data_IF_298561275250
#
_entry.id   IF_298561275250
#
_cell.length_a   1.000
_cell.length_b   1.000
_cell.length_c   1.000
_cell.angle_alpha   90.00
_cell.angle_beta   90.00
_cell.angle_gamma   90.00
#
_symmetry.space_group_name_H-M   'P 1'
#
loop_
_entity.id
_entity.type
_entity.pdbx_description
1 polymer ?
#
# COMPACT_ATOMS: atom_id res chain seq x y z
N UNK A 1 10.42 15.44 -7.56
CA UNK A 1 9.92 14.48 -6.88
C UNK A 1 8.80 14.03 -8.25
N UNK A 2 9.13 12.40 -8.75
CA UNK A 2 7.51 12.49 -9.51
C UNK A 2 7.18 10.85 -9.00
N UNK A 3 5.90 10.35 -8.70
CA UNK A 3 5.57 9.18 -8.12
C UNK A 3 4.80 8.34 -9.97
N UNK A 4 5.08 7.42 -10.34
CA UNK A 4 4.70 6.38 -11.19
C UNK A 4 3.83 5.63 -10.39
N UNK A 5 2.83 4.95 -11.24
CA UNK A 5 1.95 3.65 -10.70
C UNK A 5 1.73 2.66 -11.74
N UNK A 6 2.74 2.38 -12.31
CA UNK A 6 2.26 1.46 -13.55
C UNK A 6 1.03 0.68 -13.32
N UNK A 7 0.40 -0.07 -12.62
CA UNK A 7 -0.77 -0.70 -13.17
C UNK A 7 -2.09 0.30 -12.56
N UNK A 8 -3.24 -0.72 -12.28
CA UNK A 8 -4.41 0.30 -11.96
C UNK A 8 -4.96 -0.49 -10.66
N UNK A 9 -4.79 0.73 -9.40
CA UNK A 9 -4.87 -0.04 -8.37
C UNK A 9 -6.43 0.23 -7.61
N UNK A 10 -6.88 -0.68 -6.93
CA UNK A 10 -8.18 -0.97 -6.69
C UNK A 10 -7.78 -0.51 -5.39
N UNK A 11 -8.23 0.75 -4.61
CA UNK A 11 -8.16 1.22 -3.50
C UNK A 11 -8.84 0.87 -2.29
N UNK A 12 -10.08 0.34 -2.74
CA UNK A 12 -11.34 -0.55 -1.95
C UNK A 12 -10.86 -1.88 -1.73
N UNK A 13 -10.08 -2.30 -2.05
CA UNK A 13 -10.10 -4.27 -2.18
C UNK A 13 -9.24 -4.34 -0.43
N UNK A 14 -9.76 -5.28 -0.39
CA UNK A 14 -9.29 -5.96 1.09
C UNK A 14 -8.07 -6.53 0.89
N UNK A 15 -6.85 -6.73 2.09
CA UNK A 15 -5.55 -6.67 2.02
C UNK A 15 -5.68 -8.31 1.37
N UNK A 16 -6.83 -8.98 1.70
CA UNK A 16 -6.52 -10.74 1.16
C UNK A 16 -7.18 -11.02 -0.61
N UNK A 17 -7.71 -9.50 -1.02
CA UNK A 17 -8.19 -9.78 -2.16
C UNK A 17 -7.06 -9.08 -3.04
N UNK A 18 -6.09 -7.82 -2.38
CA UNK A 18 -5.30 -7.39 -3.03
C UNK A 18 -3.88 -7.74 -4.05
N UNK A 19 -3.42 -6.81 -4.75
CA UNK A 19 -2.10 -7.40 -5.44
C UNK A 19 -1.57 -6.55 -5.02
N UNK A 20 0.23 -7.37 -4.97
CA UNK A 20 1.28 -6.56 -4.56
C UNK A 20 1.30 -5.20 -5.87
N UNK A 21 1.75 -4.34 -4.99
CA UNK A 21 1.99 -2.52 -5.58
C UNK A 21 3.25 -2.51 -5.99
N UNK A 22 3.72 -2.31 -7.23
CA UNK A 22 5.08 -1.55 -7.39
C UNK A 22 4.73 0.27 -7.72
N UNK A 23 5.74 0.82 -7.16
CA UNK A 23 5.69 2.05 -7.20
C UNK A 23 7.32 2.28 -7.74
N UNK A 24 7.03 3.40 -8.36
CA UNK A 24 8.15 4.29 -8.69
C UNK A 24 8.49 5.28 -8.54
N UNK A 25 10.07 5.48 -7.82
CA UNK A 25 10.38 6.97 -7.70
C UNK A 25 11.19 7.70 -8.16
N UNK A 26 10.88 9.06 -8.80
CA UNK A 26 11.88 9.41 -9.37
C UNK A 26 12.67 10.64 -8.77
N UNK A 27 13.31 10.47 -7.86
CA UNK A 27 14.20 11.84 -7.03
C UNK A 27 15.16 12.49 -7.20
N UNK A 28 15.11 13.76 -7.36
CA UNK A 28 15.71 15.13 -7.46
C UNK A 28 16.86 15.01 -6.62
N UNK A 29 18.27 15.40 -6.97
CA UNK A 29 19.04 15.58 -5.57
C UNK A 29 18.36 16.52 -4.62
N UNK A 30 19.08 16.69 -3.94
CA UNK A 30 18.52 17.53 -2.49
C UNK A 30 19.12 18.80 -2.80
N UNK A 31 18.73 20.07 -2.48
CA UNK A 31 19.14 21.59 -2.33
C UNK A 31 20.71 22.25 -1.71
N UNK A 32 20.82 21.16 -1.00
CA UNK A 32 21.80 21.53 -0.22
C UNK A 32 23.35 20.05 -0.28
N UNK A 33 23.07 19.03 -0.67
CA UNK A 33 24.13 18.09 -1.14
C UNK A 33 23.50 17.63 -2.43
N UNK A 34 24.45 17.75 -3.83
CA UNK A 34 24.34 17.05 -5.05
C UNK A 34 24.27 15.69 -4.85
N UNK A 35 24.50 15.01 -4.11
CA UNK A 35 24.87 13.42 -3.82
C UNK A 35 23.95 12.89 -2.84
N UNK A 36 22.95 13.54 -2.30
CA UNK A 36 22.14 13.31 -1.39
C UNK A 36 20.55 13.11 -1.78
N UNK A 37 19.83 11.88 -1.62
CA UNK A 37 18.18 11.97 -2.48
C UNK A 37 17.54 11.88 -1.00
N UNK A 38 16.04 12.20 -0.93
CA UNK A 38 15.45 11.80 -0.07
C UNK A 38 14.46 11.84 -0.81
N UNK A 39 13.27 10.82 0.29
CA UNK A 39 11.79 10.98 -0.73
C UNK A 39 10.93 10.44 0.85
N UNK A 40 9.65 10.60 0.89
CA UNK A 40 8.78 10.32 1.96
C UNK A 40 7.64 9.34 0.64
N UNK A 41 6.71 8.36 1.28
CA UNK A 41 5.76 7.91 0.60
C UNK A 41 4.99 8.09 2.29
N UNK A 42 3.64 8.89 1.53
CA UNK A 42 2.86 7.89 2.61
C UNK A 42 1.99 6.65 2.30
N UNK A 43 2.01 5.78 3.32
CA UNK A 43 1.89 4.68 3.46
C UNK A 43 -0.02 4.44 4.00
N UNK A 44 -1.14 3.75 3.53
CA UNK A 44 -2.26 3.77 3.87
C UNK A 44 -2.17 2.32 4.13
N UNK A 45 -2.40 1.62 5.24
CA UNK A 45 -3.08 -0.21 5.31
C UNK A 45 -4.48 -0.57 4.86
N UNK A 46 -4.42 -1.67 4.17
CA UNK A 46 -6.06 -2.06 3.58
C UNK A 46 -6.25 -2.84 4.67
N UNK A 47 -7.91 -3.08 4.81
CA UNK A 47 -8.57 -3.54 5.63
C UNK A 47 -8.16 -5.39 5.66
N UNK A 48 -7.83 -5.41 6.55
CA UNK A 48 -7.14 -6.78 7.11
C UNK A 48 -8.39 -7.58 7.75
N UNK A 49 -8.20 -9.11 7.57
CA UNK A 49 -8.94 -9.80 8.45
C UNK A 49 -8.86 -9.92 9.61
N UNK A 50 -9.97 -10.39 10.85
CA UNK A 50 -10.11 -10.14 12.03
C UNK A 50 -8.46 -11.62 12.75
N UNK A 51 -8.07 -11.28 13.09
CA UNK A 51 -6.89 -12.72 13.35
C UNK A 51 -7.11 -13.27 14.96
N UNK A 52 -6.76 -14.36 15.00
CA UNK A 52 -6.95 -15.30 15.64
C UNK A 52 -5.56 -15.05 17.18
N UNK A 53 -5.82 -14.95 18.58
CA UNK A 53 -5.29 -14.18 19.43
C UNK A 53 -4.26 -13.50 19.37
N UNK A 54 -4.68 -12.31 18.47
CA UNK A 54 -3.64 -11.19 17.84
C UNK A 54 -4.71 -9.76 17.66
N UNK A 55 -4.75 -8.51 18.38
CA UNK A 55 -5.40 -7.12 17.80
C UNK A 55 -4.68 -6.70 16.47
N UNK A 56 -3.14 -7.12 16.25
CA UNK A 56 -2.40 -6.72 15.24
C UNK A 56 -2.14 -7.97 14.23
N UNK A 57 -1.99 -7.47 13.18
CA UNK A 57 -1.33 -8.28 12.05
C UNK A 57 0.16 -7.19 11.66
N UNK A 58 1.19 -7.97 11.21
CA UNK A 58 2.64 -7.39 11.36
C UNK A 58 2.40 -7.45 9.55
N UNK A 59 3.00 -6.55 8.88
CA UNK A 59 3.38 -6.15 7.75
C UNK A 59 4.62 -5.61 7.63
N UNK A 60 5.23 -6.70 6.84
CA UNK A 60 6.58 -6.33 6.46
C UNK A 60 6.84 -5.51 4.87
N UNK A 61 7.39 -4.86 5.55
CA UNK A 61 8.43 -3.49 4.42
C UNK A 61 9.59 -4.16 3.93
N UNK A 62 9.38 -4.77 2.39
CA UNK A 62 10.73 -5.37 1.95
C UNK A 62 11.51 -3.74 1.74
N UNK A 63 12.75 -4.02 1.69
CA UNK A 63 13.79 -2.70 0.96
C UNK A 63 13.78 -2.51 -0.23
N UNK A 64 13.50 -1.36 -0.79
CA UNK A 64 12.80 -0.81 -1.71
C UNK A 64 14.53 -1.25 -2.76
N UNK A 65 14.39 -1.36 -4.14
CA UNK A 65 15.09 -1.43 -5.16
C UNK A 65 15.77 0.05 -5.63
N UNK A 66 17.19 0.12 -5.41
CA UNK A 66 17.63 1.09 -5.93
C UNK A 66 18.56 1.24 -7.36
N UNK A 67 17.48 2.47 -8.37
CA UNK A 67 18.55 2.15 -9.60
C UNK A 67 18.88 3.74 -9.75
N UNK A 68 20.26 3.78 -10.68
CA UNK A 68 20.54 5.09 -10.95
C UNK A 68 20.55 4.74 -12.98
N UNK A 69 19.94 5.77 -12.94
CA UNK A 69 20.06 6.45 -14.75
C UNK A 69 21.69 6.93 -14.92
N UNK A 70 22.19 5.97 -15.55
CA UNK A 70 23.57 6.83 -16.38
C UNK A 70 23.42 7.51 -16.87
N UNK A 71 22.46 8.34 -17.37
CA UNK A 71 22.02 8.76 -18.21
C UNK A 71 22.83 10.45 -18.33
N UNK A 72 23.61 10.70 -16.98
CA UNK A 72 24.34 11.77 -17.06
C UNK A 72 25.56 11.35 -16.32
N UNK A 73 26.49 12.45 -16.99
CA UNK A 73 27.90 11.69 -16.61
C UNK A 73 28.62 11.73 -15.36
N UNK A 74 27.67 12.61 -14.26
CA UNK A 74 28.05 13.14 -13.13
C UNK A 74 28.23 11.76 -12.54
N UNK A 75 27.56 10.61 -12.46
CA UNK A 75 27.27 9.11 -11.59
C UNK A 75 27.89 8.08 -12.33
N UNK A 76 28.06 8.10 -13.56
CA UNK A 76 29.17 6.98 -14.05
C UNK A 76 29.96 6.14 -13.70
N UNK A 77 30.29 6.77 -12.65
CA UNK A 77 31.52 5.78 -11.90
C UNK A 77 31.15 4.67 -10.93
N UNK A 78 29.57 5.14 -10.22
CA UNK A 78 28.66 3.83 -9.68
C UNK A 78 27.89 3.36 -10.21
N UNK A 79 27.73 3.25 -11.73
CA UNK A 79 27.24 2.53 -12.49
C UNK A 79 27.72 1.23 -13.01
N UNK A 80 27.42 -0.23 -12.14
CA UNK A 80 27.35 -1.44 -12.20
C UNK A 80 26.66 -2.37 -13.38
N UNK A 81 26.33 -3.55 -13.38
CA UNK A 81 25.45 -4.03 -14.25
C UNK A 81 24.13 -3.92 -14.53
N UNK A 82 23.60 -3.67 -16.02
CA UNK A 82 22.44 -3.28 -16.56
C UNK A 82 21.42 -3.87 -15.37
N UNK A 83 20.81 -2.68 -15.11
CA UNK A 83 19.03 -3.97 -14.47
C UNK A 83 18.08 -3.68 -15.79
N UNK A 84 18.13 -4.83 -16.27
CA UNK A 84 16.91 -4.93 -17.34
C UNK A 84 15.91 -4.61 -16.54
N UNK A 85 15.02 -3.50 -16.70
CA UNK A 85 14.02 -2.52 -16.38
C UNK A 85 12.91 -1.66 -17.14
N UNK A 86 12.45 -1.82 -17.52
CA UNK A 86 11.32 -1.30 -18.46
C UNK A 86 10.35 -0.19 -17.57
N UNK A 87 11.52 0.97 -17.53
CA UNK A 87 11.33 2.17 -16.45
C UNK A 87 11.41 3.40 -17.06
N UNK A 88 10.13 4.20 -17.60
CA UNK A 88 10.45 5.43 -18.39
C UNK A 88 11.38 6.44 -17.71
N UNK A 89 12.07 7.25 -18.96
CA UNK A 89 13.42 8.12 -18.65
C UNK A 89 12.49 9.51 -18.09
N UNK A 90 13.30 9.69 -17.09
CA UNK A 90 12.84 11.42 -16.30
C UNK A 90 12.48 12.43 -17.13
N UNK A 91 12.84 12.82 -18.17
CA UNK A 91 13.24 13.86 -19.25
C UNK A 91 13.60 14.56 -21.03
N UNK A 92 13.32 13.22 -21.06
CA UNK A 92 14.04 13.41 -22.67
C UNK A 92 13.90 12.01 -23.62
N UNK A 93 12.76 12.18 -24.72
CA UNK A 93 12.54 11.07 -25.35
C UNK A 93 14.30 10.75 -26.45
N UNK A 94 15.03 11.19 -26.17
CA UNK A 94 16.03 10.99 -27.76
C UNK A 94 16.65 9.55 -27.41
N UNK A 95 16.71 9.19 -26.58
CA UNK A 95 17.62 7.60 -26.38
C UNK A 95 16.85 6.59 -25.24
N UNK A 96 16.88 4.99 -25.51
CA UNK A 96 16.03 4.48 -23.63
C UNK A 96 16.95 4.86 -22.84
N UNK A 97 16.62 4.93 -21.82
CA UNK A 97 17.71 5.31 -20.79
C UNK A 97 17.96 3.47 -20.20
N UNK A 98 19.16 3.69 -20.10
CA UNK A 98 20.02 2.12 -19.11
C UNK A 98 19.91 2.37 -17.31
N UNK A 99 19.30 1.88 -17.02
CA UNK A 99 18.92 1.83 -15.52
C UNK A 99 20.19 0.87 -15.18
N UNK A 100 20.67 0.72 -14.07
CA UNK A 100 21.77 0.28 -13.21
C UNK A 100 21.35 -0.11 -12.00
N UNK A 101 21.51 -1.17 -11.30
CA UNK A 101 21.20 -1.69 -9.86
C UNK A 101 22.54 -0.91 -9.58
N UNK A 102 22.40 -0.81 -7.93
CA UNK A 102 23.44 -0.40 -7.16
C UNK A 102 23.66 -1.18 -5.91
N UNK A 103 24.89 -1.57 -5.65
CA UNK A 103 25.05 -2.07 -4.01
C UNK A 103 24.66 -0.81 -3.14
N UNK A 104 23.37 -0.81 -2.59
CA UNK A 104 22.85 0.09 -1.39
C UNK A 104 22.65 -1.06 -0.26
N UNK A 105 23.46 -0.52 0.83
CA UNK A 105 23.12 -1.48 1.94
C UNK A 105 21.71 -0.68 2.84
N UNK A 106 21.00 -2.57 2.56
CA UNK A 106 19.60 -2.33 2.46
C UNK A 106 19.55 -1.59 4.13
N UNK A 107 18.04 -0.98 4.47
CA UNK A 107 17.94 -0.70 6.05
C UNK A 107 17.99 -1.76 6.35
N UNK A 108 18.45 -1.66 8.00
CA UNK A 108 19.42 -3.00 8.48
C UNK A 108 17.93 -3.44 9.49
N UNK A 109 16.80 -2.83 9.13
CA UNK A 109 15.72 -3.33 9.61
C UNK A 109 14.91 -3.47 8.83
N UNK A 110 13.94 -4.58 8.65
CA UNK A 110 12.73 -4.79 7.52
C UNK A 110 11.31 -3.57 8.01
N UNK A 111 10.99 -3.03 7.73
CA UNK A 111 10.26 -1.87 8.89
C UNK A 111 9.11 -2.82 8.49
N UNK A 112 8.48 -2.88 10.01
CA UNK A 112 7.42 -3.93 10.30
C UNK A 112 6.44 -2.65 10.55
N UNK A 113 5.49 -2.28 9.66
CA UNK A 113 4.05 -1.53 10.05
C UNK A 113 3.07 -3.10 10.70
N UNK A 114 2.65 -2.70 11.70
CA UNK A 114 1.28 -3.18 12.82
C UNK A 114 -0.10 -2.52 11.97
N UNK A 115 -0.75 -3.27 11.82
CA UNK A 115 -1.83 -2.88 11.61
C UNK A 115 -2.92 -3.62 12.50
N UNK A 116 -4.17 -2.49 13.23
CA UNK A 116 -4.66 -3.26 13.97
C UNK A 116 -6.14 -3.83 13.32
N UNK A 117 -6.33 -4.77 13.83
CA UNK A 117 -7.18 -6.21 13.44
C UNK A 117 -8.22 -6.38 14.14
N UNK A 118 -9.58 -6.93 14.36
CA UNK A 118 -10.39 -7.09 14.86
C UNK A 118 -9.90 -8.87 15.37
N UNK A 119 -10.33 -9.39 16.61
CA UNK A 119 -10.09 -10.67 17.04
C UNK A 119 -11.19 -11.65 16.60
N UNK A 120 -10.93 -12.56 15.82
CA UNK A 120 -11.65 -14.08 15.38
C UNK A 120 -12.86 -14.21 16.41
N UNK A 121 -12.52 -14.55 17.13
CA UNK A 121 -12.92 -14.93 18.88
C UNK A 121 -14.17 -14.41 18.96
N UNK A 122 -14.31 -12.78 18.57
CA UNK A 122 -15.50 -12.46 18.91
C UNK A 122 -16.29 -12.19 17.91
N UNK A 123 -16.05 -13.01 16.55
CA UNK A 123 -16.91 -12.72 15.55
C UNK A 123 -18.51 -13.56 15.55
N UNK A 124 -18.59 -14.72 16.91
CA UNK A 124 -19.58 -15.24 17.19
C UNK A 124 -20.31 -14.69 17.71
N UNK A 125 -19.68 -14.24 18.82
CA UNK A 125 -20.68 -12.87 19.75
C UNK A 125 -21.55 -11.90 18.93
N UNK A 126 -20.59 -11.51 18.45
CA UNK A 126 -20.71 -10.07 17.27
C UNK A 126 -21.86 -10.13 16.58
N UNK A 127 -21.95 -11.66 15.85
CA UNK A 127 -23.01 -12.25 14.77
C UNK A 127 -24.48 -12.20 15.32
N UNK A 128 -24.47 -13.19 16.92
CA UNK A 128 -25.87 -13.50 17.39
C UNK A 128 -26.03 -12.06 18.25
N UNK A 129 -25.43 -10.99 18.65
CA UNK A 129 -25.76 -10.46 18.86
C UNK A 129 -26.30 -9.02 18.03
N UNK A 130 -25.84 -9.06 16.58
CA UNK A 130 -26.08 -7.96 15.58
C UNK A 130 -27.66 -9.04 14.82
N UNK A 131 -27.35 -9.93 15.03
CA UNK A 131 -28.93 -10.85 14.62
C UNK A 131 -30.12 -10.46 15.61
N UNK A 132 -29.61 -10.92 16.44
CA UNK A 132 -31.06 -10.97 18.12
C UNK A 132 -31.46 -9.11 17.51
N UNK A 133 -30.64 -7.72 18.06
CA UNK A 133 -30.67 -6.75 17.82
C UNK A 133 -31.49 -6.03 16.12
N UNK A 134 -31.01 -6.71 14.78
CA UNK A 134 -31.90 -6.56 14.17
C UNK A 134 -33.10 -7.28 13.98
N UNK A 135 -33.25 -8.33 14.72
CA UNK A 135 -34.99 -8.67 14.36
C UNK A 135 -35.74 -7.97 15.27
N UNK A 136 -35.02 -8.02 16.50
CA UNK A 136 -35.79 -7.34 16.90
C UNK A 136 -35.91 -5.86 16.73
N UNK A 137 -35.24 -4.84 16.17
CA UNK A 137 -35.57 -4.00 15.84
C UNK A 137 -36.65 -3.94 14.39
N UNK A 138 -36.33 -4.88 13.31
CA UNK A 138 -37.26 -5.07 12.41
C UNK A 138 -39.01 -5.59 12.73
N UNK A 139 -38.84 -6.69 14.08
CA UNK A 139 -39.74 -6.75 14.81
C UNK A 139 -41.16 -5.77 15.08
N UNK A 140 -40.29 -4.65 15.76
CA UNK A 140 -41.05 -3.36 15.98
C UNK A 140 -41.29 -2.39 14.87
N UNK A 141 -40.40 -2.35 13.91
CA UNK A 141 -40.68 -1.34 12.98
C UNK A 141 -42.10 -2.11 12.22
N UNK A 142 -41.84 -3.39 12.40
CA UNK A 142 -42.94 -4.05 11.35
C UNK A 142 -44.61 -4.08 12.11
N UNK A 143 -44.00 -4.40 13.38
CA UNK A 143 -45.08 -3.95 14.47
C UNK A 143 -45.98 -2.86 14.20
N UNK A 144 -45.06 -1.97 14.52
CA UNK A 144 -45.43 -0.37 14.32
C UNK A 144 -46.29 0.24 12.80
N UNK A 145 -45.58 -0.69 11.95
CA UNK A 145 -45.95 -0.59 10.31
C UNK A 145 -47.31 -0.86 10.03
N UNK A 146 -47.64 -2.06 10.72
CA UNK A 146 -48.44 -2.77 11.06
C UNK A 146 -49.86 -2.45 11.58
N UNK A 147 -49.57 -1.73 12.96
CA UNK A 147 -50.63 -1.00 13.65
C UNK A 147 -50.83 0.30 13.45
N UNK A 148 -49.55 1.50 12.24
CA UNK A 148 -50.34 2.54 12.55
C UNK A 148 -50.38 2.88 10.60
N UNK A 149 -50.03 1.99 9.96
CA UNK A 149 -49.52 2.19 8.43
C UNK A 149 -50.80 2.09 7.85
N UNK A 150 -51.55 3.04 7.22
CA UNK A 150 -52.31 3.16 6.04
C UNK A 150 -51.92 2.57 4.61
N UNK A 151 -52.29 1.12 4.87
CA UNK A 151 -52.13 0.57 3.55
C UNK A 151 -52.92 1.09 2.20
N UNK A 152 -52.64 1.76 1.14
CA UNK A 152 -54.23 2.23 0.48
C UNK A 152 -54.05 0.71 -0.47
#
# INVERSE_FOLDING_TARGET
QAVLTPDVIDVEAPEYLARDLLLLLFLEPDARCSRCFRAAVPVHARYHRPAEGTEEAVVVLQSPEVLLCCCHSHLSAECWEPAEVDTPCPSDNTSPCQWHSTTHRPAYEESMLRVPVGLREHSSLVCALTLLTTGLCSGLILAAACKYGHFS
#
